data_IF_311613244482
#
_entry.id   IF_311613244482
#
_cell.length_a   1.000
_cell.length_b   1.000
_cell.length_c   1.000
_cell.angle_alpha   90.00
_cell.angle_beta   90.00
_cell.angle_gamma   90.00
#
_symmetry.space_group_name_H-M   'P 1'
#
loop_
_entity.id
_entity.type
_entity.pdbx_description
1 polymer ?
#
# COMPACT_ATOMS: atom_id res chain seq x y z
N UNK A 1 20.06 9.58 12.88
CA UNK A 1 20.48 8.76 11.58
C UNK A 1 19.45 9.31 11.18
N UNK A 2 19.31 10.03 10.02
CA UNK A 2 18.38 10.34 9.09
C UNK A 2 17.44 8.97 8.87
N UNK A 3 16.84 8.60 8.92
CA UNK A 3 15.76 7.80 8.19
C UNK A 3 15.28 7.82 6.99
N UNK A 4 15.82 7.40 5.73
CA UNK A 4 15.36 7.49 4.78
C UNK A 4 14.11 6.89 3.97
N UNK A 5 12.91 8.02 4.25
CA UNK A 5 11.59 7.03 3.48
C UNK A 5 11.78 7.12 2.02
N UNK A 6 11.83 5.66 1.48
CA UNK A 6 11.66 5.07 -0.12
C UNK A 6 10.00 4.73 -0.51
N UNK A 7 9.34 5.02 -1.39
CA UNK A 7 8.65 4.48 -2.01
C UNK A 7 8.79 3.21 -3.00
N UNK A 8 8.18 1.83 -2.74
CA UNK A 8 8.62 0.91 -3.80
C UNK A 8 6.85 0.50 -4.18
N UNK A 9 7.11 -0.24 -5.34
CA UNK A 9 5.61 -1.14 -5.66
C UNK A 9 5.81 -2.08 -5.05
N UNK A 10 4.97 -3.06 -4.46
CA UNK A 10 4.74 -4.27 -4.14
C UNK A 10 4.41 -5.35 -4.87
N UNK A 11 5.30 -6.26 -4.67
CA UNK A 11 5.18 -7.23 -5.82
C UNK A 11 5.50 -8.78 -5.04
N UNK A 12 4.76 -9.90 -5.78
CA UNK A 12 5.04 -10.81 -5.15
C UNK A 12 6.74 -11.58 -4.44
N UNK A 13 7.00 -11.10 -5.29
CA UNK A 13 9.03 -11.83 -4.81
C UNK A 13 9.26 -10.82 -3.94
N UNK A 14 8.63 -9.89 -3.04
CA UNK A 14 8.44 -9.14 -1.49
C UNK A 14 7.72 -9.51 -0.67
N UNK A 15 7.88 -11.10 -0.13
CA UNK A 15 7.22 -11.62 0.79
C UNK A 15 6.98 -10.70 1.83
N UNK A 16 8.02 -10.06 2.68
CA UNK A 16 8.48 -9.25 3.81
C UNK A 16 7.78 -8.32 3.81
N UNK A 17 7.47 -7.04 2.60
CA UNK A 17 6.50 -5.80 2.34
C UNK A 17 5.75 -6.48 1.95
N UNK A 18 4.73 -7.80 1.56
CA UNK A 18 3.46 -7.97 1.69
C UNK A 18 2.88 -8.06 3.27
N UNK A 19 3.86 -8.87 4.18
CA UNK A 19 3.60 -9.16 5.37
C UNK A 19 3.15 -8.00 6.09
N UNK A 20 3.99 -7.25 6.04
CA UNK A 20 4.24 -5.86 6.47
C UNK A 20 2.96 -4.93 6.74
N UNK A 21 2.75 -4.97 4.92
CA UNK A 21 1.30 -4.37 4.08
C UNK A 21 -0.01 -4.93 4.47
N UNK A 22 0.03 -6.14 4.95
CA UNK A 22 -0.86 -6.80 5.18
C UNK A 22 -1.83 -6.03 6.96
N UNK A 23 -0.11 -6.15 7.66
CA UNK A 23 -0.46 -6.13 8.91
C UNK A 23 -1.04 -4.83 9.44
N UNK A 24 -0.58 -3.68 8.47
CA UNK A 24 -1.32 -2.60 8.21
C UNK A 24 -2.86 -2.10 7.73
N UNK A 25 -2.35 -2.91 6.81
CA UNK A 25 -4.47 -3.45 6.33
C UNK A 25 -5.02 -3.83 7.12
N UNK A 26 -4.75 -4.66 7.90
CA UNK A 26 -5.95 -5.41 8.38
C UNK A 26 -6.59 -4.91 9.62
N UNK A 27 -5.91 -3.83 10.39
CA UNK A 27 -6.06 -3.41 11.31
C UNK A 27 -6.33 -1.74 11.14
N UNK A 28 -6.47 -0.93 9.76
CA UNK A 28 -6.93 0.24 9.59
C UNK A 28 -8.18 0.63 9.11
N UNK A 29 -9.44 -0.52 8.36
CA UNK A 29 -10.22 -0.22 7.81
C UNK A 29 -11.16 -1.81 9.01
N UNK A 30 -12.57 -1.45 8.96
CA UNK A 30 -13.35 -2.11 9.81
C UNK A 30 -13.62 -3.23 8.40
N UNK A 31 -13.79 -4.29 9.27
CA UNK A 31 -13.96 -6.00 8.85
C UNK A 31 -15.13 -6.11 7.37
N UNK A 32 -16.03 -5.11 7.52
CA UNK A 32 -16.85 -5.58 6.56
C UNK A 32 -16.70 -4.91 5.06
N UNK A 33 -15.20 -3.92 5.49
CA UNK A 33 -14.37 -3.25 4.08
C UNK A 33 -13.30 -3.66 3.55
N UNK A 34 -12.84 -4.78 4.57
CA UNK A 34 -11.46 -5.64 4.08
C UNK A 34 -12.05 -6.71 3.06
N UNK A 35 -10.79 -6.68 2.40
CA UNK A 35 -10.72 -8.15 1.10
C UNK A 35 -9.98 -9.10 2.30
N UNK A 36 -10.04 -10.26 1.85
CA UNK A 36 -9.25 -11.50 1.83
C UNK A 36 -7.78 -11.37 1.97
N UNK A 37 -7.47 -12.28 2.40
CA UNK A 37 -5.64 -12.04 2.19
C UNK A 37 -5.69 -12.63 0.73
N UNK A 38 -6.25 -13.55 0.22
CA UNK A 38 -6.43 -14.17 -0.75
C UNK A 38 -6.41 -13.00 -2.56
N UNK A 39 -7.94 -12.29 -1.69
CA UNK A 39 -7.94 -11.36 -3.01
C UNK A 39 -6.87 -10.15 -2.88
N UNK A 40 -6.33 -10.21 -1.96
CA UNK A 40 -5.21 -8.57 -2.03
C UNK A 40 -3.85 -9.64 -2.57
N UNK A 41 -3.60 -10.65 -2.53
CA UNK A 41 -2.28 -11.33 -3.44
C UNK A 41 -2.82 -11.64 -4.90
N UNK A 42 -3.98 -11.69 -4.94
CA UNK A 42 -4.55 -11.62 -6.71
C UNK A 42 -4.36 -10.18 -7.13
N UNK A 43 -4.71 -9.38 -6.27
CA UNK A 43 -4.49 -8.07 -7.08
C UNK A 43 -3.00 -7.70 -7.29
N UNK A 44 -2.06 -8.15 -6.78
CA UNK A 44 -0.67 -8.15 -7.12
C UNK A 44 -0.21 -8.58 -8.66
N UNK A 45 -1.24 -9.48 -9.25
CA UNK A 45 -1.41 -10.67 -10.22
C UNK A 45 -1.76 -9.87 -11.20
N UNK A 46 -2.93 -8.79 -10.87
CA UNK A 46 -3.78 -7.92 -12.05
C UNK A 46 -2.73 -6.68 -12.33
N UNK A 47 -2.94 -6.55 -14.09
CA UNK A 47 -2.42 -5.09 -14.15
C UNK A 47 -3.41 -4.25 -14.23
N UNK A 48 -4.31 -4.09 -13.71
CA UNK A 48 -5.42 -3.55 -13.08
C UNK A 48 -4.90 -2.41 -11.66
N UNK A 49 -4.17 -3.44 -11.01
CA UNK A 49 -3.35 -2.40 -9.60
C UNK A 49 -2.25 -2.39 -9.29
N UNK A 50 -2.07 -1.54 -8.57
CA UNK A 50 -0.73 -1.31 -8.05
C UNK A 50 -0.97 -1.14 -7.25
N UNK A 51 -0.13 -1.64 -6.14
CA UNK A 51 0.50 -1.18 -4.51
C UNK A 51 1.40 -0.81 -4.53
N UNK A 52 1.03 0.51 -4.27
CA UNK A 52 2.49 1.08 -3.64
C UNK A 52 2.70 1.55 -1.97
N UNK A 53 4.02 0.74 -1.51
CA UNK A 53 4.27 0.66 -0.25
C UNK A 53 5.13 1.55 0.45
N UNK A 54 5.35 2.69 1.23
CA UNK A 54 6.30 3.79 2.25
C UNK A 54 7.39 2.46 3.26
N UNK A 55 8.43 3.05 2.87
CA UNK A 55 9.37 2.23 3.71
C UNK A 55 10.45 2.90 4.59
N UNK A 56 10.74 2.78 5.53
CA UNK A 56 11.63 2.97 6.75
C UNK A 56 12.66 1.79 7.02
N UNK A 57 13.87 1.91 6.84
CA UNK A 57 14.57 0.96 7.06
C UNK A 57 14.59 -0.58 6.62
N UNK A 58 14.14 -0.22 5.39
CA UNK A 58 13.11 -2.16 5.16
C UNK A 58 11.99 -2.57 5.25
N UNK A 59 11.26 -1.94 6.45
CA UNK A 59 10.23 -2.00 6.75
C UNK A 59 9.17 -0.60 5.95
N UNK A 60 7.94 -1.93 6.21
CA UNK A 60 6.86 -0.86 5.09
C UNK A 60 6.09 -0.10 6.52
N UNK A 61 5.92 0.91 5.96
CA UNK A 61 5.28 1.86 6.85
C UNK A 61 4.14 2.83 6.77
N UNK A 62 3.66 2.28 5.59
CA UNK A 62 2.38 2.75 5.13
C UNK A 62 1.75 2.22 3.58
N UNK A 63 0.88 2.33 3.25
CA UNK A 63 0.71 2.05 1.45
C UNK A 63 -0.26 2.92 0.80
N UNK A 64 -0.93 2.94 -0.11
CA UNK A 64 -1.63 2.72 -0.89
C UNK A 64 -2.15 2.09 -2.36
N UNK A 65 -3.41 1.37 -2.23
CA UNK A 65 -3.87 0.54 -3.54
C UNK A 65 -4.32 1.44 -4.76
N UNK A 66 -4.14 1.47 -5.93
CA UNK A 66 -4.54 1.80 -7.19
C UNK A 66 -5.22 1.32 -7.90
N UNK A 67 -6.23 1.39 -8.35
CA UNK A 67 -7.02 0.84 -9.57
C UNK A 67 -7.30 1.34 -10.84
N UNK A 68 -6.55 1.06 -11.96
CA UNK A 68 -6.89 1.48 -12.76
C UNK A 68 -7.17 0.45 -13.97
N UNK A 69 -7.61 1.31 -15.11
CA UNK A 69 -8.25 0.50 -16.23
C UNK A 69 -7.67 1.10 -17.32
N UNK A 70 -7.76 0.30 -18.78
CA UNK A 70 -7.79 1.17 -20.19
C UNK A 70 -8.59 1.47 -20.55
N UNK A 71 -9.98 0.85 -19.61
CA UNK A 71 -11.37 0.93 -20.25
C UNK A 71 -11.78 2.43 -19.87
N UNK A 72 -11.08 3.38 -18.54
CA UNK A 72 -11.48 4.01 -17.90
C UNK A 72 -10.34 5.34 -17.47
N UNK A 73 -10.85 6.59 -17.71
CA UNK A 73 -10.13 8.02 -17.90
C UNK A 73 -9.74 7.93 -16.56
N UNK A 74 -9.85 7.34 -15.64
CA UNK A 74 -9.71 7.88 -14.10
C UNK A 74 -8.85 6.41 -13.45
N UNK A 75 -8.33 6.80 -12.17
CA UNK A 75 -7.67 5.84 -11.14
C UNK A 75 -8.40 6.00 -10.36
N UNK A 76 -8.24 5.26 -9.68
CA UNK A 76 -9.37 4.80 -8.14
C UNK A 76 -7.71 4.80 -7.22
N UNK A 77 -8.11 5.35 -6.11
CA UNK A 77 -7.11 5.64 -4.78
C UNK A 77 -8.41 4.20 -4.02
N UNK A 78 -8.26 3.10 -4.00
CA UNK A 78 -9.11 2.34 -2.94
C UNK A 78 -8.65 2.01 -1.69
N UNK A 79 -7.52 1.97 -1.51
CA UNK A 79 -7.17 2.27 0.04
C UNK A 79 -5.92 2.14 0.13
N UNK A 80 -5.69 3.71 1.72
CA UNK A 80 -4.30 3.94 1.80
C UNK A 80 -4.39 4.20 3.55
N UNK A 81 -3.40 3.44 3.95
CA UNK A 81 -3.24 3.94 5.26
C UNK A 81 -1.51 4.04 5.56
N UNK A 82 -1.43 4.61 6.56
CA UNK A 82 0.42 4.57 7.63
C UNK A 82 0.22 3.90 8.75
N UNK A 83 0.63 3.15 9.04
CA UNK A 83 1.24 2.65 10.24
C UNK A 83 1.13 3.73 11.50
N UNK A 84 0.19 3.46 12.42
CA UNK A 84 -0.32 4.43 13.70
C UNK A 84 0.90 5.36 14.21
N UNK A 85 2.06 4.91 14.62
CA UNK A 85 3.13 4.96 14.88
C UNK A 85 4.05 5.66 14.14
N UNK A 86 3.75 6.08 12.41
CA UNK A 86 4.52 6.79 11.49
C UNK A 86 3.48 7.87 11.16
N UNK A 87 2.33 8.20 11.62
CA UNK A 87 1.21 8.92 11.15
C UNK A 87 1.98 10.55 11.85
N UNK A 88 1.52 12.08 11.20
CA UNK A 88 1.79 13.10 11.26
C UNK A 88 3.17 13.31 10.85
N UNK A 89 3.87 12.19 10.28
CA UNK A 89 5.41 12.39 9.41
C UNK A 89 5.32 13.18 7.68
N UNK A 90 4.43 13.21 7.39
CA UNK A 90 3.95 13.85 5.48
C UNK A 90 4.17 12.06 4.90
N UNK A 91 4.21 10.76 5.05
CA UNK A 91 4.11 9.98 4.78
C UNK A 91 3.20 9.22 3.95
N UNK A 92 2.10 9.61 4.02
CA UNK A 92 0.71 9.80 3.63
C UNK A 92 0.59 10.98 2.36
N UNK A 93 1.01 11.99 2.68
CA UNK A 93 1.48 12.90 1.37
C UNK A 93 2.56 12.25 0.23
N UNK A 94 3.12 11.72 0.51
CA UNK A 94 4.72 11.06 -0.26
C UNK A 94 4.02 10.25 -0.63
N UNK A 95 3.36 8.99 -0.09
CA UNK A 95 2.69 8.39 -1.09
C UNK A 95 1.55 8.60 -2.39
N UNK A 96 1.15 9.63 -1.76
CA UNK A 96 -0.11 10.17 -2.66
C UNK A 96 0.66 10.95 -4.05
N UNK A 97 1.70 11.83 -3.95
CA UNK A 97 2.49 12.69 -5.02
C UNK A 97 2.53 11.18 -5.74
N UNK A 98 3.32 10.22 -5.29
CA UNK A 98 3.91 8.96 -6.04
C UNK A 98 3.15 8.22 -7.03
N UNK A 99 1.56 8.35 -6.96
CA UNK A 99 0.29 7.87 -7.84
C UNK A 99 0.46 8.38 -9.24
#
# INVERSE_FOLDING_TARGET
MNMQLSIDTLSQKNRDGFDDFYNIYSISFPLSEQKSKEELLEMLHSPNYTVFISKISNKTVGFCIIFHSFKTSFYLLEYMAVDTTQRNYGIGSKLFYMQ
#
